data_IF_138953525615
#
_entry.id   IF_138953525615
#
_cell.length_a   1.000
_cell.length_b   1.000
_cell.length_c   1.000
_cell.angle_alpha   90.00
_cell.angle_beta   90.00
_cell.angle_gamma   90.00
#
_symmetry.space_group_name_H-M   'P 1'
#
loop_
_entity.id
_entity.type
_entity.pdbx_description
1 polymer ?
#
# COMPACT_ATOMS: atom_id res chain seq x y z
N UNK A 1 2.20 0.50 -16.99
CA UNK A 1 1.66 -0.24 -15.40
C UNK A 1 2.51 -0.10 -14.06
N UNK A 2 1.68 0.62 -13.25
CA UNK A 2 2.86 0.81 -11.95
C UNK A 2 2.77 0.13 -10.70
N UNK A 3 3.70 -0.55 -10.18
CA UNK A 3 3.25 -0.43 -9.00
C UNK A 3 3.18 -0.33 -7.94
N UNK A 4 2.22 -0.63 -6.70
CA UNK A 4 2.02 0.14 -5.83
C UNK A 4 2.60 -0.78 -4.53
N UNK A 5 3.05 0.12 -3.80
CA UNK A 5 3.72 -0.09 -2.25
C UNK A 5 2.28 0.29 -1.16
N UNK A 6 1.96 -1.01 -0.89
CA UNK A 6 0.88 -0.96 -0.26
C UNK A 6 0.75 -1.53 1.49
N UNK A 7 -0.07 -0.72 2.61
CA UNK A 7 0.68 -0.42 4.13
C UNK A 7 -0.53 -1.92 4.42
N UNK A 8 0.62 -2.15 5.89
CA UNK A 8 -0.07 -3.28 6.16
C UNK A 8 -0.47 -2.61 7.80
N UNK A 9 -1.90 -2.89 8.01
CA UNK A 9 -2.18 -2.20 9.30
C UNK A 9 -2.15 -3.49 10.23
N UNK A 10 -1.31 -3.33 11.54
CA UNK A 10 -0.83 -4.09 12.44
C UNK A 10 -1.68 -4.12 14.07
N UNK A 11 -3.03 -4.27 13.49
CA UNK A 11 -3.72 -4.34 15.13
C UNK A 11 -4.12 -5.97 15.20
N UNK A 12 -4.10 -5.96 16.95
CA UNK A 12 -3.90 -6.63 17.23
C UNK A 12 -4.44 -8.11 17.26
N UNK A 13 -5.61 -7.92 16.79
CA UNK A 13 -6.43 -8.82 15.92
C UNK A 13 -5.87 -9.95 14.74
N UNK A 14 -4.82 -8.84 14.20
CA UNK A 14 -4.11 -9.15 12.60
C UNK A 14 -3.26 -11.38 13.26
N UNK A 15 -3.72 -11.98 12.15
CA UNK A 15 -2.29 -13.09 11.85
C UNK A 15 -0.99 -12.83 11.95
N UNK A 16 -0.11 -13.37 12.60
CA UNK A 16 1.65 -13.17 12.32
C UNK A 16 2.30 -13.18 10.59
N UNK A 17 1.18 -14.65 10.50
CA UNK A 17 1.72 -15.73 9.54
C UNK A 17 0.77 -15.58 8.20
N UNK A 18 -0.67 -15.43 8.46
CA UNK A 18 -1.64 -15.35 6.82
C UNK A 18 -0.78 -14.88 6.09
N UNK A 19 -0.69 -13.34 5.83
CA UNK A 19 -0.17 -12.66 4.74
C UNK A 19 1.33 -12.79 4.17
N UNK A 20 1.93 -13.02 4.93
CA UNK A 20 2.85 -14.03 4.66
C UNK A 20 2.85 -15.07 3.67
N UNK A 21 2.34 -15.93 4.74
CA UNK A 21 1.84 -17.17 3.64
C UNK A 21 1.26 -17.20 2.56
N UNK A 22 0.36 -16.32 2.37
CA UNK A 22 -0.18 -16.57 1.14
C UNK A 22 -0.25 -15.65 0.07
N UNK A 23 0.89 -14.17 0.44
CA UNK A 23 0.90 -13.25 -0.29
C UNK A 23 2.69 -13.37 -0.44
N UNK A 24 3.67 -13.64 0.56
CA UNK A 24 4.98 -13.37 0.70
C UNK A 24 5.48 -12.08 1.38
N UNK A 25 4.69 -11.57 1.97
CA UNK A 25 4.64 -10.35 2.44
C UNK A 25 5.90 -10.45 4.01
N UNK A 26 6.76 -10.28 3.85
CA UNK A 26 7.94 -10.36 5.00
C UNK A 26 7.41 -9.57 6.22
N UNK A 27 7.51 -10.51 6.88
CA UNK A 27 7.28 -9.88 8.79
C UNK A 27 8.07 -10.40 9.67
N UNK A 28 9.27 -10.06 9.42
CA UNK A 28 11.01 -10.00 10.29
C UNK A 28 10.56 -9.67 11.73
N UNK A 29 9.60 -9.22 12.10
CA UNK A 29 9.32 -8.43 13.28
C UNK A 29 8.37 -8.64 14.27
N UNK A 30 7.55 -9.95 13.46
CA UNK A 30 6.36 -10.93 13.92
C UNK A 30 5.04 -10.05 14.72
N UNK A 31 4.90 -8.91 13.96
CA UNK A 31 4.12 -8.50 14.26
C UNK A 31 1.99 -9.06 13.69
N UNK A 32 1.84 -9.20 14.59
CA UNK A 32 0.51 -9.59 13.67
C UNK A 32 -0.19 -8.31 12.67
N UNK A 33 -0.42 -8.94 11.81
CA UNK A 33 -1.09 -8.37 10.39
C UNK A 33 -2.07 -8.49 10.17
N UNK A 34 -3.00 -7.46 10.42
CA UNK A 34 -4.77 -7.36 10.33
C UNK A 34 -5.55 -7.08 8.63
N UNK A 35 -4.59 -6.31 8.08
CA UNK A 35 -5.15 -5.52 7.05
C UNK A 35 -3.97 -4.92 6.23
N UNK A 36 -4.26 -5.86 4.83
CA UNK A 36 -3.35 -5.09 3.84
C UNK A 36 -4.12 -3.57 2.85
N UNK A 37 -3.86 -2.55 2.92
CA UNK A 37 -4.45 -1.44 2.13
C UNK A 37 -4.29 -1.14 0.58
N UNK A 38 -4.73 -1.22 -0.12
CA UNK A 38 -4.90 -0.67 -1.05
C UNK A 38 -5.26 0.49 -1.34
N UNK A 39 -4.93 1.49 -2.31
CA UNK A 39 -5.68 2.41 -3.14
C UNK A 39 -5.30 3.91 -2.50
N UNK A 40 -6.12 4.93 -2.64
CA UNK A 40 -5.91 6.18 -2.27
C UNK A 40 -6.07 6.68 -0.71
N UNK A 41 -6.65 5.81 -0.25
CA UNK A 41 -7.31 6.28 1.34
C UNK A 41 -6.41 7.15 2.29
N UNK A 42 -7.16 8.10 2.84
CA UNK A 42 -6.51 9.38 3.26
C UNK A 42 -5.61 9.10 4.96
N UNK A 43 -6.02 8.30 5.23
CA UNK A 43 -5.57 7.57 6.59
C UNK A 43 -3.81 6.72 5.93
N UNK A 44 -4.16 5.55 4.86
CA UNK A 44 -3.09 4.94 4.59
C UNK A 44 -3.25 4.42 3.06
N UNK A 45 -2.90 5.84 2.40
CA UNK A 45 -2.47 5.86 0.97
C UNK A 45 -1.34 4.48 0.70
N UNK A 46 -1.62 4.04 -0.79
CA UNK A 46 -0.87 3.49 -1.52
C UNK A 46 0.64 4.47 -1.95
N UNK A 47 1.73 3.72 -2.02
CA UNK A 47 2.60 4.68 -2.82
C UNK A 47 2.97 4.06 -4.46
N UNK A 48 3.35 4.90 -5.31
CA UNK A 48 3.88 4.69 -6.45
C UNK A 48 5.02 5.36 -6.67
N UNK A 49 6.08 4.33 -7.66
CA UNK A 49 7.12 5.17 -8.45
C UNK A 49 6.93 5.77 -9.36
N UNK A 50 6.91 7.33 -9.60
CA UNK A 50 6.37 7.91 -10.85
C UNK A 50 8.00 7.91 -11.51
N UNK A 51 7.35 8.16 -12.97
CA UNK A 51 8.20 8.19 -14.24
C UNK A 51 10.16 8.44 -13.70
N UNK A 52 10.18 9.90 -12.67
CA UNK A 52 11.43 10.42 -12.36
C UNK A 52 11.70 9.75 -11.46
N UNK A 53 11.76 8.79 -10.75
CA UNK A 53 11.91 7.27 -9.79
C UNK A 53 11.67 7.97 -8.52
N UNK A 54 10.95 9.14 -8.14
CA UNK A 54 10.29 9.58 -6.61
C UNK A 54 9.05 8.89 -6.73
N UNK A 55 9.25 8.24 -4.91
CA UNK A 55 7.76 7.53 -4.91
C UNK A 55 7.18 8.67 -3.82
N UNK A 56 5.59 8.84 -4.51
CA UNK A 56 4.66 9.43 -4.00
C UNK A 56 3.56 9.05 -3.48
N UNK A 57 2.70 9.23 -2.90
CA UNK A 57 1.44 8.79 -2.40
C UNK A 57 0.50 8.64 -3.89
N UNK A 58 -0.12 7.71 -3.72
CA UNK A 58 -1.02 7.55 -4.69
C UNK A 58 -2.16 8.46 -5.24
N UNK A 59 -2.47 8.60 -3.75
CA UNK A 59 -3.66 9.93 -3.26
C UNK A 59 -2.89 11.32 -4.19
N UNK A 60 -1.89 11.53 -3.93
CA UNK A 60 -1.29 12.94 -4.48
C UNK A 60 -1.30 12.78 -5.60
N UNK A 61 -0.87 11.69 -6.53
CA UNK A 61 -0.47 11.61 -7.82
C UNK A 61 -1.99 11.68 -8.55
N UNK A 62 -3.69 10.99 -7.91
CA UNK A 62 -4.46 11.06 -8.62
C UNK A 62 -4.67 12.67 -8.24
N UNK A 63 -4.65 13.60 -7.66
CA UNK A 63 -5.05 14.67 -7.17
C UNK A 63 -3.93 15.69 -8.16
N UNK A 64 -2.93 15.46 -8.42
CA UNK A 64 -2.21 15.83 -9.37
C UNK A 64 -2.87 15.89 -10.86
N UNK A 65 -3.33 15.05 -11.22
CA UNK A 65 -4.18 14.67 -12.90
C UNK A 65 -5.15 13.61 -12.48
N UNK A 66 -6.32 13.86 -12.18
CA UNK A 66 -7.29 13.14 -12.23
C UNK A 66 -7.91 12.77 -13.49
N UNK A 67 -8.11 13.30 -14.50
CA UNK A 67 -8.55 13.26 -15.72
C UNK A 67 -7.45 12.35 -16.35
N UNK A 68 -6.24 12.47 -16.02
CA UNK A 68 -5.18 11.14 -16.53
C UNK A 68 -5.36 10.15 -15.49
N UNK A 69 -5.73 9.66 -14.42
CA UNK A 69 -5.44 8.45 -13.46
C UNK A 69 -6.96 8.13 -13.58
N UNK A 70 -7.87 8.96 -13.39
CA UNK A 70 -9.27 8.47 -13.48
C UNK A 70 -10.75 8.32 -14.48
N UNK A 71 -9.80 8.73 -15.84
CA UNK A 71 -10.60 9.10 -16.65
C UNK A 71 -11.84 10.40 -16.75
#
# INVERSE_FOLDING_TARGET
MQKLINSVQNYAWGSKTALTELYGIANPQQQPMAELWMGAHPKSSSRITTANGETVSLRDAIEKNKTAMLG
#
